data_IF_854881595045
#
_entry.id   IF_854881595045
#
_cell.length_a   1.000
_cell.length_b   1.000
_cell.length_c   1.000
_cell.angle_alpha   90.00
_cell.angle_beta   90.00
_cell.angle_gamma   90.00
#
_symmetry.space_group_name_H-M   'P 1'
#
loop_
_entity.id
_entity.type
_entity.pdbx_description
1 polymer ?
#
# COMPACT_ATOMS: atom_id res chain seq x y z
N UNK A 1 4.72 -28.56 -19.23
CA UNK A 1 4.90 -26.68 -19.33
C UNK A 1 6.66 -26.89 -18.82
N UNK A 2 7.22 -26.29 -19.69
CA UNK A 2 8.49 -26.06 -19.03
C UNK A 2 8.84 -24.74 -18.63
N UNK A 3 8.89 -24.41 -17.60
CA UNK A 3 8.80 -23.08 -16.92
C UNK A 3 10.22 -22.35 -16.93
N UNK A 4 10.73 -21.36 -17.40
CA UNK A 4 11.76 -20.11 -17.66
C UNK A 4 11.84 -19.71 -16.13
N UNK A 5 13.11 -20.66 -15.55
CA UNK A 5 13.76 -20.39 -14.59
C UNK A 5 15.17 -19.63 -14.74
N UNK A 6 15.54 -18.61 -14.07
CA UNK A 6 16.62 -18.16 -13.53
C UNK A 6 18.00 -18.83 -13.84
N UNK A 7 18.96 -18.51 -14.49
CA UNK A 7 20.06 -19.59 -15.01
C UNK A 7 20.63 -20.50 -13.17
N UNK A 8 20.76 -18.81 -12.28
CA UNK A 8 20.68 -19.51 -10.86
C UNK A 8 20.09 -20.50 -10.10
N UNK A 9 19.01 -20.12 -10.33
CA UNK A 9 17.92 -21.16 -9.86
C UNK A 9 17.87 -22.38 -10.10
N UNK A 10 17.93 -22.56 -11.57
CA UNK A 10 18.40 -23.86 -12.21
C UNK A 10 19.76 -24.33 -11.62
N UNK A 11 20.42 -24.00 -11.53
CA UNK A 11 22.00 -24.33 -11.25
C UNK A 11 21.57 -24.64 -9.28
N UNK A 12 21.45 -23.94 -8.98
CA UNK A 12 20.94 -24.23 -7.54
C UNK A 12 20.48 -25.71 -7.10
N UNK A 13 19.21 -25.71 -8.11
CA UNK A 13 18.12 -27.28 -7.97
C UNK A 13 19.41 -28.15 -8.69
N UNK A 14 20.00 -28.29 -9.98
CA UNK A 14 20.76 -29.30 -10.80
C UNK A 14 21.92 -29.50 -9.77
N UNK A 15 22.31 -28.60 -8.53
CA UNK A 15 23.31 -29.08 -7.84
C UNK A 15 23.26 -30.18 -6.95
N UNK A 16 21.95 -29.64 -6.10
CA UNK A 16 20.77 -30.33 -5.03
C UNK A 16 20.67 -31.49 -5.53
N UNK A 17 20.34 -31.84 -6.68
CA UNK A 17 19.78 -32.80 -7.42
C UNK A 17 21.20 -33.55 -8.01
N UNK A 18 21.86 -33.43 -8.43
CA UNK A 18 23.46 -33.98 -8.74
C UNK A 18 23.76 -34.28 -7.10
N UNK A 19 23.85 -34.04 -6.39
CA UNK A 19 24.15 -34.38 -4.71
C UNK A 19 23.21 -35.69 -4.32
N UNK A 20 22.12 -36.12 -5.04
CA UNK A 20 21.31 -37.23 -4.62
C UNK A 20 20.39 -36.33 -4.06
N UNK A 21 19.75 -35.02 -3.56
CA UNK A 21 19.03 -34.55 -2.76
C UNK A 21 17.90 -34.14 -3.48
N UNK A 22 16.42 -34.49 -3.30
CA UNK A 22 15.25 -33.47 -4.24
C UNK A 22 15.38 -32.09 -3.71
N UNK A 23 15.41 -31.20 -4.89
CA UNK A 23 15.13 -30.27 -4.96
C UNK A 23 14.23 -29.51 -5.81
N UNK A 24 13.41 -28.43 -5.63
CA UNK A 24 12.80 -27.87 -6.44
C UNK A 24 12.51 -26.41 -6.55
N UNK A 25 11.93 -25.50 -7.17
CA UNK A 25 11.27 -24.58 -6.71
C UNK A 25 9.58 -24.63 -6.26
N UNK A 26 9.57 -23.57 -5.93
CA UNK A 26 7.75 -23.65 -4.86
C UNK A 26 7.56 -22.28 -4.75
N UNK A 27 6.12 -22.69 -4.20
CA UNK A 27 5.34 -21.65 -3.94
C UNK A 27 4.56 -20.50 -4.80
N UNK A 28 5.23 -19.04 -4.74
CA UNK A 28 4.88 -17.74 -5.06
C UNK A 28 5.18 -18.00 -6.58
N UNK A 29 6.27 -18.19 -6.79
CA UNK A 29 7.18 -18.60 -8.42
C UNK A 29 6.61 -19.38 -9.10
N UNK A 30 6.37 -20.83 -8.49
CA UNK A 30 5.72 -21.23 -9.38
C UNK A 30 4.30 -20.84 -9.89
N UNK A 31 3.60 -20.84 -9.02
CA UNK A 31 2.20 -19.71 -9.26
C UNK A 31 2.28 -18.88 -10.17
N UNK A 32 3.15 -18.11 -10.34
CA UNK A 32 2.80 -16.66 -11.31
C UNK A 32 3.60 -17.26 -12.68
N UNK A 33 4.78 -18.25 -12.66
CA UNK A 33 5.08 -18.65 -13.70
C UNK A 33 3.80 -19.74 -14.20
N UNK A 34 3.09 -20.49 -13.73
CA UNK A 34 1.89 -20.64 -14.02
C UNK A 34 0.94 -20.27 -15.17
N UNK A 35 1.18 -18.49 -13.99
CA UNK A 35 0.30 -17.60 -14.70
C UNK A 35 0.51 -16.79 -15.68
N UNK A 36 1.79 -16.86 -16.65
CA UNK A 36 2.59 -16.42 -17.26
C UNK A 36 3.10 -15.24 -17.10
N UNK A 37 3.08 -15.41 -15.71
CA UNK A 37 3.94 -13.53 -15.02
C UNK A 37 5.39 -14.00 -14.46
N UNK A 38 6.24 -13.02 -14.61
CA UNK A 38 7.46 -13.18 -14.09
C UNK A 38 7.33 -12.99 -12.45
N UNK A 39 7.97 -14.14 -12.03
CA UNK A 39 7.67 -14.13 -10.57
C UNK A 39 9.37 -12.86 -10.73
N UNK A 40 9.01 -12.40 -9.32
CA UNK A 40 9.66 -11.30 -8.51
C UNK A 40 10.89 -11.99 -7.85
N UNK A 41 10.30 -12.98 -6.83
CA UNK A 41 10.74 -14.04 -6.51
C UNK A 41 11.27 -15.46 -6.42
N UNK A 42 12.67 -16.05 -6.37
CA UNK A 42 12.62 -17.50 -6.54
C UNK A 42 12.83 -18.43 -4.92
N UNK A 43 11.55 -18.84 -4.56
CA UNK A 43 12.00 -19.94 -3.31
C UNK A 43 12.58 -21.20 -3.50
N UNK A 44 13.33 -21.84 -2.95
CA UNK A 44 13.71 -23.09 -3.36
C UNK A 44 13.53 -24.11 -1.96
N UNK A 45 13.04 -25.30 -2.63
CA UNK A 45 12.76 -26.46 -1.14
C UNK A 45 13.60 -27.43 -1.52
N UNK A 46 14.12 -28.22 -0.73
CA UNK A 46 14.72 -29.31 -1.08
C UNK A 46 14.67 -30.32 0.65
N UNK A 47 15.11 -31.69 0.26
CA UNK A 47 15.33 -32.91 1.33
C UNK A 47 16.67 -32.75 1.89
N UNK A 48 17.51 -32.16 1.22
CA UNK A 48 18.74 -31.53 2.05
C UNK A 48 18.93 -31.24 3.06
N UNK A 49 19.38 -31.03 4.28
CA UNK A 49 19.60 -30.73 5.76
C UNK A 49 20.41 -29.46 5.46
N UNK A 50 20.66 -28.14 6.08
CA UNK A 50 21.52 -27.01 6.53
C UNK A 50 23.58 -27.89 6.23
N UNK A 51 23.08 -28.96 6.89
CA UNK A 51 24.91 -29.38 6.89
C UNK A 51 25.00 -29.63 5.49
N UNK A 52 24.18 -30.67 5.09
CA UNK A 52 23.91 -31.18 3.70
C UNK A 52 24.16 -29.97 2.33
N UNK A 53 23.24 -29.01 2.88
CA UNK A 53 22.88 -27.68 2.12
C UNK A 53 24.53 -27.04 1.82
N UNK A 54 25.35 -26.64 2.63
CA UNK A 54 26.38 -25.96 3.04
C UNK A 54 27.74 -26.47 2.12
N UNK A 55 27.54 -28.24 2.86
CA UNK A 55 28.68 -28.85 1.34
C UNK A 55 28.40 -29.36 0.16
N UNK A 56 26.92 -28.90 -0.40
CA UNK A 56 26.59 -29.07 -1.75
C UNK A 56 27.29 -27.63 -2.43
N UNK A 57 26.78 -26.54 -1.71
CA UNK A 57 27.16 -24.95 -1.78
C UNK A 57 28.70 -24.84 -1.35
N UNK A 58 29.55 -25.68 -1.02
CA UNK A 58 31.36 -25.20 -0.39
C UNK A 58 31.73 -24.21 -1.10
N UNK A 59 31.30 -23.95 -2.28
CA UNK A 59 32.15 -23.23 -3.10
C UNK A 59 31.64 -21.87 -3.48
N UNK A 60 30.25 -21.41 -3.09
CA UNK A 60 29.70 -20.72 -2.69
C UNK A 60 29.23 -19.56 -1.74
N UNK A 61 29.23 -18.46 -1.81
CA UNK A 61 28.74 -17.82 -0.19
C UNK A 61 27.88 -18.33 0.05
N UNK A 62 27.49 -19.05 1.35
CA UNK A 62 26.47 -19.44 2.19
C UNK A 62 26.11 -18.16 2.93
N UNK A 63 24.87 -18.25 3.55
CA UNK A 63 24.24 -16.99 5.08
C UNK A 63 23.44 -18.25 5.51
N UNK A 64 23.72 -17.91 7.17
CA UNK A 64 23.21 -18.74 8.14
C UNK A 64 21.95 -17.84 8.05
N UNK A 65 21.46 -17.01 7.67
CA UNK A 65 20.18 -15.95 8.35
C UNK A 65 19.03 -17.41 8.92
N UNK A 66 18.56 -18.46 8.79
CA UNK A 66 17.42 -18.89 8.81
C UNK A 66 17.63 -20.47 9.33
N UNK A 67 18.98 -21.03 9.73
CA UNK A 67 19.39 -22.07 9.91
C UNK A 67 17.84 -23.14 10.89
N UNK A 68 17.70 -22.36 11.79
CA UNK A 68 16.83 -22.90 13.06
C UNK A 68 15.37 -23.55 12.75
N UNK A 69 15.29 -22.97 11.23
CA UNK A 69 13.74 -22.75 10.45
C UNK A 69 14.27 -23.59 9.21
N UNK A 70 15.76 -24.23 9.11
CA UNK A 70 16.04 -25.25 8.01
C UNK A 70 16.41 -24.06 6.78
N UNK A 71 16.41 -22.59 6.43
CA UNK A 71 16.79 -22.02 5.40
C UNK A 71 18.08 -21.96 5.40
N UNK A 72 18.83 -21.47 4.51
CA UNK A 72 19.83 -21.41 3.93
C UNK A 72 20.43 -20.44 2.77
N UNK A 73 20.41 -19.04 3.22
CA UNK A 73 20.77 -18.49 1.60
C UNK A 73 22.02 -18.37 0.58
N UNK A 74 21.75 -19.17 -0.69
CA UNK A 74 23.08 -19.13 -1.39
C UNK A 74 23.19 -17.85 -2.23
N UNK A 75 23.84 -17.43 -2.45
CA UNK A 75 24.32 -16.24 -3.10
C UNK A 75 25.27 -16.84 -4.98
N UNK A 76 24.49 -16.84 -5.80
CA UNK A 76 24.71 -17.13 -6.98
C UNK A 76 24.68 -16.46 -7.84
N UNK A 77 26.04 -16.27 -8.87
CA UNK A 77 26.20 -14.88 -9.74
C UNK A 77 25.64 -13.47 -9.08
N UNK A 78 25.48 -13.73 -8.03
CA UNK A 78 25.31 -12.28 -6.86
C UNK A 78 24.16 -11.93 -6.78
N UNK A 79 23.22 -13.16 -6.61
CA UNK A 79 22.10 -12.84 -6.60
C UNK A 79 21.61 -13.45 -5.09
N UNK A 80 21.07 -13.53 -4.07
CA UNK A 80 20.65 -14.67 -3.15
C UNK A 80 19.51 -15.45 -3.72
N UNK A 81 19.49 -17.07 -3.06
CA UNK A 81 18.58 -17.68 -3.03
C UNK A 81 18.26 -17.93 -1.76
N UNK A 82 17.00 -18.41 -1.39
CA UNK A 82 16.67 -18.87 -0.44
C UNK A 82 16.57 -20.29 -0.64
N UNK A 83 17.13 -21.18 0.10
CA UNK A 83 17.00 -22.87 -0.10
C UNK A 83 16.54 -23.56 0.94
N UNK A 84 15.48 -24.16 1.34
CA UNK A 84 14.90 -24.85 2.67
C UNK A 84 14.66 -26.30 2.67
N UNK A 85 14.92 -26.38 3.77
CA UNK A 85 15.17 -28.04 3.74
C UNK A 85 13.54 -28.48 4.04
N UNK A 86 12.91 -29.43 3.32
CA UNK A 86 11.62 -29.80 3.97
C UNK A 86 11.05 -30.39 5.12
N UNK A 87 9.93 -29.78 5.71
CA UNK A 87 9.79 -29.54 7.04
C UNK A 87 8.67 -30.43 7.09
N UNK A 88 7.86 -30.45 8.33
CA UNK A 88 6.84 -30.57 9.37
C UNK A 88 6.72 -29.36 10.42
N UNK A 89 5.89 -28.40 10.54
CA UNK A 89 5.97 -27.67 11.76
C UNK A 89 4.84 -28.56 12.84
N UNK A 90 5.73 -28.20 13.83
CA UNK A 90 5.23 -29.00 15.07
C UNK A 90 3.47 -27.93 15.43
N UNK A 91 3.27 -28.54 16.84
CA UNK A 91 2.13 -27.72 17.28
C UNK A 91 2.21 -25.87 17.25
N UNK A 92 1.66 -25.36 17.24
CA UNK A 92 1.57 -23.92 17.10
C UNK A 92 1.12 -23.07 18.34
N UNK A 93 1.65 -22.36 19.29
CA UNK A 93 1.01 -21.68 20.44
C UNK A 93 0.67 -20.61 20.85
N UNK A 94 1.37 -19.98 19.79
CA UNK A 94 0.99 -18.24 19.46
C UNK A 94 0.04 -17.86 18.41
N UNK A 95 -0.21 -18.62 17.51
CA UNK A 95 -1.18 -18.38 16.15
C UNK A 95 0.16 -17.94 15.15
N UNK A 96 1.30 -18.46 15.24
CA UNK A 96 2.60 -17.96 14.16
C UNK A 96 3.48 -18.90 14.60
N UNK A 97 4.41 -18.95 15.75
CA UNK A 97 5.78 -20.01 15.58
C UNK A 97 5.48 -21.47 16.10
N UNK A 98 5.57 -22.60 15.08
CA UNK A 98 5.79 -23.38 15.38
C UNK A 98 6.76 -24.20 16.83
N UNK A 99 6.41 -24.28 17.55
CA UNK A 99 7.02 -25.26 18.88
C UNK A 99 8.30 -25.79 18.32
N UNK A 100 7.97 -26.51 17.05
CA UNK A 100 9.62 -27.17 16.58
C UNK A 100 8.86 -27.41 15.41
N UNK A 101 10.05 -27.73 14.63
CA UNK A 101 10.28 -27.99 13.13
C UNK A 101 11.22 -29.22 13.09
N UNK A 102 10.07 -30.06 12.37
CA UNK A 102 10.98 -31.42 12.07
C UNK A 102 11.29 -31.75 10.55
N UNK A 103 12.87 -31.74 10.48
CA UNK A 103 12.97 -31.62 9.21
C UNK A 103 12.52 -33.52 8.58
N UNK A 104 12.31 -33.40 7.59
CA UNK A 104 11.93 -34.32 6.39
C UNK A 104 11.87 -34.76 5.24
N UNK A 105 12.19 -35.75 4.37
CA UNK A 105 12.61 -35.99 3.22
C UNK A 105 11.30 -36.21 2.23
N UNK A 106 10.02 -35.53 2.70
CA UNK A 106 8.47 -36.14 2.26
C UNK A 106 8.18 -34.41 1.60
N UNK A 107 8.78 -34.29 0.34
CA UNK A 107 7.96 -33.00 -0.03
C UNK A 107 6.50 -32.58 -0.49
N UNK A 108 6.10 -33.66 -0.02
CA UNK A 108 4.49 -33.86 0.56
C UNK A 108 4.17 -32.97 1.47
N UNK A 109 4.73 -33.42 2.23
CA UNK A 109 4.31 -33.34 4.06
C UNK A 109 5.12 -31.48 4.08
N UNK A 110 5.85 -30.98 3.03
CA UNK A 110 6.19 -29.66 2.58
C UNK A 110 5.09 -29.22 2.45
N UNK A 111 4.83 -29.28 0.95
CA UNK A 111 3.78 -28.46 0.23
C UNK A 111 2.26 -28.66 1.04
N UNK A 112 1.97 -29.71 2.11
CA UNK A 112 0.91 -29.98 3.15
C UNK A 112 0.94 -28.80 4.00
N UNK A 113 2.01 -28.42 4.60
CA UNK A 113 1.75 -27.19 5.82
C UNK A 113 1.85 -25.82 5.12
N UNK A 114 1.61 -25.62 3.93
CA UNK A 114 1.37 -24.15 3.23
C UNK A 114 0.22 -23.78 3.72
N UNK A 115 -0.18 -21.95 3.49
CA UNK A 115 -1.05 -21.49 3.50
C UNK A 115 -2.33 -22.32 2.06
N UNK A 116 -2.17 -22.09 0.78
CA UNK A 116 -2.98 -21.73 0.04
C UNK A 116 -2.86 -23.29 -1.68
N UNK A 117 -3.57 -23.74 -1.75
CA UNK A 117 -3.42 -25.00 -3.10
C UNK A 117 -2.71 -23.95 -3.77
N UNK A 118 -2.82 -23.28 -4.66
CA UNK A 118 -2.16 -21.89 -5.06
C UNK A 118 -0.47 -21.90 -5.09
N UNK A 119 -0.24 -22.05 -3.98
CA UNK A 119 1.21 -21.63 -3.45
C UNK A 119 1.77 -23.22 -2.82
N UNK A 120 1.41 -24.20 -2.86
CA UNK A 120 1.66 -25.29 -2.44
C UNK A 120 1.71 -26.48 -3.79
N UNK A 121 2.58 -26.02 -4.70
CA UNK A 121 3.06 -26.68 -6.27
C UNK A 121 4.66 -26.07 -5.86
N UNK A 122 4.96 -27.52 -6.53
CA UNK A 122 6.52 -27.62 -6.73
C UNK A 122 7.04 -27.84 -8.11
N UNK A 123 8.23 -27.04 -8.26
CA UNK A 123 8.89 -27.30 -10.38
C UNK A 123 10.21 -27.97 -10.07
N UNK A 124 10.55 -29.02 -10.78
CA UNK A 124 11.61 -28.67 -11.42
C UNK A 124 11.70 -29.06 -12.70
N UNK A 125 13.09 -29.06 -13.42
CA UNK A 125 13.05 -29.21 -15.02
C UNK A 125 13.01 -31.26 -14.88
N UNK A 126 13.65 -31.70 -14.31
CA UNK A 126 13.49 -33.40 -14.08
C UNK A 126 11.68 -33.77 -13.83
N UNK A 127 11.32 -33.46 -12.98
CA UNK A 127 9.90 -33.86 -12.58
C UNK A 127 8.61 -32.85 -13.41
N UNK A 128 9.29 -31.99 -13.85
CA UNK A 128 7.74 -31.03 -14.07
C UNK A 128 7.32 -30.43 -12.86
N UNK A 129 5.71 -30.21 -12.85
CA UNK A 129 4.89 -29.66 -11.81
C UNK A 129 4.43 -30.98 -11.07
N UNK A 130 4.62 -30.48 -9.50
CA UNK A 130 4.51 -31.62 -8.36
C UNK A 130 2.98 -30.98 -8.16
N UNK A 131 1.84 -31.17 -8.28
CA UNK A 131 0.87 -30.54 -7.60
C UNK A 131 0.02 -31.60 -6.93
N UNK A 132 0.43 -31.97 -5.73
CA UNK A 132 -0.46 -32.45 -4.75
C UNK A 132 -1.85 -32.03 -4.05
N UNK A 133 -1.98 -30.91 -3.86
CA UNK A 133 -3.15 -30.29 -3.31
C UNK A 133 -4.38 -29.65 -4.99
N UNK A 134 -4.15 -29.52 -5.48
CA UNK A 134 -5.23 -29.25 -6.95
C UNK A 134 -4.71 -28.00 -7.38
N UNK A 135 -3.59 -27.23 -6.81
CA UNK A 135 -3.38 -26.01 -6.86
C UNK A 135 -4.00 -25.77 -8.50
N UNK A 136 -2.68 -25.92 -9.51
CA UNK A 136 -3.22 -25.69 -10.80
C UNK A 136 -4.76 -25.66 -11.22
N UNK A 137 -5.74 -26.30 -11.29
CA UNK A 137 -7.18 -26.20 -11.10
C UNK A 137 -8.11 -25.27 -10.42
N UNK A 138 -7.28 -24.72 -9.14
CA UNK A 138 -7.63 -23.58 -8.47
C UNK A 138 -7.25 -22.52 -8.85
N UNK A 139 -5.78 -22.82 -9.99
CA UNK A 139 -5.33 -21.41 -10.92
C UNK A 139 -6.44 -20.78 -11.64
N UNK A 140 -6.73 -22.17 -12.53
CA UNK A 140 -7.45 -22.27 -13.81
C UNK A 140 -9.21 -21.89 -13.25
N UNK A 141 -9.25 -21.98 -12.27
CA UNK A 141 -10.88 -21.85 -11.61
C UNK A 141 -10.84 -20.09 -11.12
N UNK A 142 -9.70 -19.35 -10.55
CA UNK A 142 -9.52 -18.64 -10.34
C UNK A 142 -9.83 -18.63 -8.51
N UNK A 143 -9.24 -20.10 -8.10
CA UNK A 143 -9.88 -20.18 -6.50
C UNK A 143 -8.95 -19.79 -5.62
N UNK A 144 -8.67 -19.43 -4.57
CA UNK A 144 -8.38 -18.93 -3.43
C UNK A 144 -8.26 -20.59 -2.40
N UNK A 145 -7.80 -21.51 -2.23
CA UNK A 145 -8.45 -22.29 -1.08
C UNK A 145 -7.36 -22.57 -0.61
N UNK A 146 -7.31 -23.08 0.84
CA UNK A 146 -6.56 -23.61 2.10
C UNK A 146 -6.36 -25.00 1.68
N UNK A 147 -4.83 -24.76 1.77
CA UNK A 147 -4.48 -26.51 1.92
C UNK A 147 -4.59 -27.30 3.21
N UNK A 148 -5.85 -28.53 2.78
CA UNK A 148 -6.52 -28.99 3.73
C UNK A 148 -7.42 -28.38 4.82
N UNK A 149 -7.54 -28.90 6.17
CA UNK A 149 -8.58 -27.77 6.75
C UNK A 149 -8.45 -26.55 6.90
N UNK A 150 -8.86 -25.47 6.69
CA UNK A 150 -9.40 -24.12 6.95
C UNK A 150 -8.94 -23.98 7.96
N UNK A 151 -9.73 -24.46 8.97
CA UNK A 151 -9.70 -24.11 10.75
C UNK A 151 -8.29 -24.35 11.19
N UNK A 152 -8.11 -25.32 10.75
CA UNK A 152 -6.72 -25.62 11.56
C UNK A 152 -5.44 -24.77 10.43
N UNK A 153 -5.88 -24.36 9.28
CA UNK A 153 -4.54 -23.51 8.70
C UNK A 153 -4.78 -21.93 9.56
N UNK A 154 -5.76 -21.53 9.70
CA UNK A 154 -6.41 -20.22 10.78
C UNK A 154 -5.69 -20.28 12.36
N UNK A 155 -6.05 -21.16 12.59
CA UNK A 155 -5.03 -21.58 14.58
C UNK A 155 -3.87 -22.10 14.36
N UNK A 156 -3.22 -22.54 13.43
CA UNK A 156 -1.87 -22.46 13.43
C UNK A 156 -1.11 -20.92 12.67
N UNK A 157 -1.58 -20.34 11.93
CA UNK A 157 -0.80 -18.60 11.97
C UNK A 157 -2.25 -18.25 11.34
N UNK A 158 -2.50 -17.28 12.36
CA UNK A 158 -3.70 -16.60 11.97
C UNK A 158 -3.57 -15.34 10.95
N UNK A 159 -2.46 -15.22 9.94
CA UNK A 159 -2.30 -14.31 9.65
C UNK A 159 -2.60 -14.54 8.49
N UNK A 160 -2.48 -16.10 8.27
CA UNK A 160 -3.75 -16.52 6.67
C UNK A 160 -4.58 -16.11 6.48
N UNK A 161 -5.03 -15.92 7.37
CA UNK A 161 -6.95 -15.16 7.27
C UNK A 161 -6.68 -13.60 6.20
N UNK A 162 -5.86 -13.04 6.81
CA UNK A 162 -5.37 -11.88 5.32
C UNK A 162 -4.82 -11.99 4.56
N UNK A 163 -3.64 -13.10 4.67
CA UNK A 163 -2.91 -13.44 3.49
C UNK A 163 -3.95 -13.85 2.23
N UNK A 164 -5.26 -14.65 2.83
CA UNK A 164 -6.43 -15.43 1.83
C UNK A 164 -7.19 -14.34 1.07
N UNK A 165 -7.47 -13.38 1.62
CA UNK A 165 -8.29 -11.90 1.38
C UNK A 165 -6.56 -11.22 0.41
N UNK A 166 -5.57 -10.90 0.78
CA UNK A 166 -4.65 -10.76 -0.14
C UNK A 166 -4.41 -11.36 -1.17
N UNK A 167 -4.49 -12.60 -1.15
CA UNK A 167 -4.27 -13.84 -2.82
C UNK A 167 -5.14 -13.24 -3.74
N UNK A 168 -6.45 -13.19 -2.95
CA UNK A 168 -7.53 -13.02 -3.43
C UNK A 168 -7.94 -12.16 -4.60
N UNK A 169 -7.90 -10.90 -3.42
CA UNK A 169 -7.53 -9.15 -4.38
C UNK A 169 -6.53 -8.95 -5.26
N UNK A 170 -5.23 -9.46 -5.01
CA UNK A 170 -3.94 -9.44 -5.85
C UNK A 170 -4.48 -9.89 -7.26
N UNK A 171 -5.03 -11.32 -7.56
CA UNK A 171 -4.77 -12.10 -8.18
C UNK A 171 -6.15 -12.19 -9.12
N UNK A 172 -7.04 -11.24 -8.36
CA UNK A 172 -8.71 -11.41 -9.00
C UNK A 172 -9.21 -12.74 -8.60
N UNK A 173 -9.50 -13.47 -7.40
CA UNK A 173 -9.59 -14.26 -7.31
C UNK A 173 -10.63 -14.41 -6.26
N UNK A 174 -11.92 -15.25 -6.50
CA UNK A 174 -12.30 -15.76 -5.35
C UNK A 174 -12.37 -16.49 -4.11
N UNK A 175 -12.75 -16.43 -2.64
CA UNK A 175 -12.32 -17.69 -1.98
C UNK A 175 -13.29 -18.81 -2.02
N UNK A 176 -12.44 -19.73 -1.60
CA UNK A 176 -13.33 -21.07 -1.91
C UNK A 176 -14.54 -21.07 -0.64
N UNK A 177 -15.43 -21.46 -0.96
CA UNK A 177 -16.60 -21.31 0.56
C UNK A 177 -16.39 -21.63 1.64
N UNK A 178 -15.68 -22.96 1.93
CA UNK A 178 -15.41 -23.58 3.48
C UNK A 178 -14.01 -22.49 3.26
N UNK A 179 -13.15 -22.08 3.07
CA UNK A 179 -11.89 -21.44 3.30
C UNK A 179 -12.35 -20.23 3.71
N UNK A 180 -13.85 -19.47 2.82
CA UNK A 180 -14.31 -18.41 3.54
C UNK A 180 -14.93 -18.42 4.59
N UNK A 181 -15.99 -19.43 4.94
CA UNK A 181 -16.61 -19.61 6.21
C UNK A 181 -15.39 -19.33 6.98
N UNK A 182 -14.34 -20.45 7.38
CA UNK A 182 -13.96 -20.36 8.17
C UNK A 182 -13.03 -19.18 8.61
N UNK A 183 -12.30 -18.66 7.56
CA UNK A 183 -11.80 -17.20 8.20
C UNK A 183 -12.56 -16.53 8.80
N UNK A 184 -13.71 -16.08 8.17
CA UNK A 184 -14.79 -15.39 8.81
C UNK A 184 -15.25 -15.63 10.64
N UNK A 185 -15.24 -17.08 10.26
CA UNK A 185 -15.52 -17.47 11.84
C UNK A 185 -14.24 -17.05 12.88
N UNK A 186 -12.97 -17.34 12.05
CA UNK A 186 -11.48 -17.41 12.91
C UNK A 186 -11.00 -16.05 12.79
N UNK A 187 -11.92 -15.11 12.64
CA UNK A 187 -10.98 -13.42 12.13
C UNK A 187 -10.55 -12.66 13.50
N UNK A 188 -11.38 -13.09 15.27
CA UNK A 188 -10.63 -12.85 15.89
C UNK A 188 -9.12 -13.27 16.43
N UNK A 189 -8.59 -14.28 15.55
CA UNK A 189 -7.35 -14.57 16.18
C UNK A 189 -6.53 -13.69 15.34
N UNK A 190 -6.84 -12.85 14.74
CA UNK A 190 -6.30 -11.35 14.02
C UNK A 190 -5.78 -10.75 15.06
N UNK A 191 -6.17 -10.46 16.30
CA UNK A 191 -5.84 -10.08 17.50
C UNK A 191 -4.66 -10.47 17.89
N UNK A 192 -4.12 -11.26 17.76
CA UNK A 192 -2.61 -12.33 18.36
C UNK A 192 -1.64 -11.95 17.20
N UNK A 193 -2.07 -10.73 16.22
CA UNK A 193 -0.75 -10.69 15.21
C UNK A 193 -0.41 -9.47 15.61
N UNK A 194 1.06 -9.48 15.21
CA UNK A 194 1.66 -7.97 14.91
C UNK A 194 0.99 -7.04 14.61
N UNK A 195 0.86 -5.95 14.49
CA UNK A 195 0.20 -4.73 13.88
C UNK A 195 1.06 -4.39 12.44
N UNK A 196 2.42 -4.78 12.54
CA UNK A 196 3.36 -4.51 11.27
C UNK A 196 3.28 -5.65 10.36
N UNK A 197 3.26 -6.88 10.94
CA UNK A 197 2.03 -7.70 9.84
C UNK A 197 1.00 -7.54 9.36
N UNK A 198 -0.09 -7.36 9.83
CA UNK A 198 -0.99 -6.79 9.79
C UNK A 198 -0.69 -5.81 8.58
N UNK A 199 -0.39 -4.86 8.91
CA UNK A 199 -0.07 -3.47 7.93
C UNK A 199 0.27 -3.72 6.53
N UNK A 200 1.53 -4.80 6.49
CA UNK A 200 2.22 -5.04 5.30
C UNK A 200 1.12 -6.48 4.54
N UNK A 201 0.17 -6.58 5.34
CA UNK A 201 -0.93 -7.76 4.62
C UNK A 201 -1.96 -6.69 3.59
N UNK A 202 -2.42 -5.72 4.72
CA UNK A 202 -3.29 -4.90 4.55
C UNK A 202 -3.09 -3.89 3.21
N UNK A 203 -2.08 -3.29 3.08
CA UNK A 203 -1.51 -2.69 2.50
C UNK A 203 -1.46 -3.86 0.86
N UNK A 204 -1.61 -4.31 0.64
CA UNK A 204 -1.08 -5.44 -0.60
C UNK A 204 -2.32 -5.58 -0.63
N UNK A 205 -3.08 -5.80 0.37
CA UNK A 205 -4.57 -5.95 -0.21
C UNK A 205 -5.17 -4.97 -0.53
N UNK A 206 -5.14 -3.81 -0.11
CA UNK A 206 -5.65 -2.41 -0.94
C UNK A 206 -5.08 -2.29 -2.04
N UNK A 207 -4.01 -2.20 -2.53
CA UNK A 207 -3.71 -2.58 -4.17
C UNK A 207 -3.79 -3.67 -4.88
N UNK A 208 -4.50 -4.28 -4.62
CA UNK A 208 -5.08 -5.62 -5.62
C UNK A 208 -6.36 -4.86 -6.22
N UNK A 209 -5.93 -5.69 -7.53
CA UNK A 209 -7.55 -5.27 -8.76
C UNK A 209 -8.60 -5.90 -7.79
N UNK A 210 -8.86 -6.98 -7.27
CA UNK A 210 -10.10 -7.18 -6.84
C UNK A 210 -10.44 -6.93 -5.64
N UNK A 211 -9.84 -5.73 -4.96
CA UNK A 211 -9.28 -5.62 -3.50
C UNK A 211 -11.22 -4.82 -3.13
N UNK A 212 -11.70 -3.89 -4.05
CA UNK A 212 -13.38 -3.48 -3.53
C UNK A 212 -13.93 -4.99 -3.00
N UNK A 213 -14.50 -6.09 -4.18
CA UNK A 213 -15.16 -6.87 -3.83
C UNK A 213 -14.64 -7.51 -2.81
N UNK A 214 -13.39 -7.97 -2.52
CA UNK A 214 -13.06 -8.44 -1.16
C UNK A 214 -13.13 -8.27 0.05
N UNK A 215 -12.91 -6.50 -0.15
CA UNK A 215 -13.55 -5.80 1.53
C UNK A 215 -14.76 -5.46 1.51
N UNK A 216 -15.62 -5.28 0.42
CA UNK A 216 -17.00 -5.72 0.36
C UNK A 216 -17.36 -7.07 1.18
N UNK A 217 -17.01 -8.19 0.50
CA UNK A 217 -17.80 -9.58 1.29
C UNK A 217 -17.23 -9.86 1.99
N UNK A 218 -15.75 -9.71 2.38
CA UNK A 218 -15.09 -9.59 4.37
C UNK A 218 -14.87 -8.20 4.53
N UNK A 219 -16.27 -7.65 4.62
CA UNK A 219 -15.99 -6.15 5.60
C UNK A 219 -15.91 -6.79 7.41
N UNK A 220 -16.40 -7.64 7.61
CA UNK A 220 -16.28 -8.11 9.11
C UNK A 220 -14.59 -8.56 9.21
N UNK A 221 -13.79 -8.84 8.40
CA UNK A 221 -12.72 -9.34 8.90
C UNK A 221 -11.94 -8.15 9.05
N UNK A 222 -11.95 -6.94 7.54
CA UNK A 222 -11.76 -5.73 7.74
C UNK A 222 -11.76 -4.74 9.43
N UNK A 223 -13.15 -5.34 9.46
CA UNK A 223 -13.25 -3.95 10.98
C UNK A 223 -13.04 -4.78 12.21
N UNK A 224 -12.37 -6.17 12.01
CA UNK A 224 -11.63 -7.01 13.18
C UNK A 224 -10.16 -6.14 13.60
N UNK A 225 -9.88 -5.90 12.41
CA UNK A 225 -8.51 -4.86 12.48
C UNK A 225 -8.36 -3.59 12.17
N UNK A 226 -9.50 -2.44 11.60
CA UNK A 226 -10.05 -1.35 11.53
C UNK A 226 -11.61 -1.30 11.75
N UNK A 227 -11.63 -1.44 13.35
CA UNK A 227 -12.85 -1.20 13.92
C UNK A 227 -13.36 -0.04 13.71
N UNK A 228 -12.41 1.26 13.62
CA UNK A 228 -13.03 2.48 13.10
C UNK A 228 -13.59 2.47 11.64
N UNK A 229 -13.58 1.49 11.15
CA UNK A 229 -14.40 1.87 9.64
C UNK A 229 -15.64 1.44 9.96
N UNK A 230 -16.43 0.77 10.49
CA UNK A 230 -17.34 -0.28 10.85
C UNK A 230 -18.57 0.74 11.04
N UNK A 231 -18.58 2.14 11.31
CA UNK A 231 -19.36 2.71 11.29
C UNK A 231 -19.73 3.60 10.08
N UNK A 232 -19.03 3.29 9.07
CA UNK A 232 -19.32 3.76 7.88
C UNK A 232 -20.12 2.51 7.00
N UNK A 233 -20.08 1.45 7.34
CA UNK A 233 -20.77 0.27 6.95
C UNK A 233 -22.19 -0.03 6.97
N UNK A 234 -23.16 0.66 5.60
CA UNK A 234 -24.54 0.59 5.84
C UNK A 234 -24.85 1.49 6.22
N UNK A 235 -24.05 3.11 6.25
CA UNK A 235 -24.36 4.57 7.21
C UNK A 235 -25.07 5.42 5.75
N UNK A 236 -26.09 5.67 5.31
CA UNK A 236 -26.25 6.29 4.12
C UNK A 236 -25.97 7.07 3.98
N UNK A 237 -25.33 8.01 3.08
CA UNK A 237 -24.92 9.81 3.05
C UNK A 237 -25.97 10.71 3.23
N UNK A 238 -27.35 10.21 2.91
CA UNK A 238 -28.60 10.77 2.71
C UNK A 238 -28.60 12.37 1.94
N UNK A 239 -27.44 12.57 0.93
CA UNK A 239 -27.29 13.33 0.67
C UNK A 239 -27.07 13.24 -1.11
N UNK A 240 -27.74 14.62 -1.83
CA UNK A 240 -27.85 14.22 -3.19
C UNK A 240 -26.42 14.01 -4.20
N UNK A 241 -25.30 14.48 -3.22
CA UNK A 241 -23.69 13.68 -4.43
C UNK A 241 -23.55 12.56 -4.24
N UNK A 242 -24.31 11.76 -3.25
CA UNK A 242 -23.95 10.34 -3.22
C UNK A 242 -25.21 9.65 -3.30
N UNK A 243 -24.61 8.34 -3.99
CA UNK A 243 -25.84 6.99 -4.69
C UNK A 243 -25.66 6.04 -3.64
N UNK A 244 -24.27 5.98 -2.71
CA UNK A 244 -24.27 5.21 -1.95
C UNK A 244 -24.01 5.03 -0.57
N UNK A 245 -24.11 3.97 -0.04
CA UNK A 245 -23.24 4.22 1.92
C UNK A 245 -21.68 4.42 2.17
N UNK A 246 -21.56 5.07 3.25
CA UNK A 246 -20.54 5.79 2.99
C UNK A 246 -19.20 4.68 2.62
N UNK A 247 -19.05 3.49 3.19
CA UNK A 247 -18.35 1.98 3.02
C UNK A 247 -18.38 1.83 1.70
N UNK A 248 -19.13 2.06 0.87
CA UNK A 248 -19.06 1.53 -0.59
C UNK A 248 -18.91 2.80 -1.59
N UNK A 249 -19.14 3.77 -1.09
CA UNK A 249 -18.54 4.60 -1.41
C UNK A 249 -16.98 4.83 -1.71
N UNK A 250 -16.51 4.60 -0.80
CA UNK A 250 -14.96 4.39 0.17
C UNK A 250 -14.74 3.72 -0.76
N UNK A 251 -14.84 2.12 -1.20
CA UNK A 251 -14.16 1.28 -1.56
C UNK A 251 -14.40 1.16 -3.12
N UNK A 252 -15.29 2.40 -3.83
CA UNK A 252 -15.38 2.31 -5.38
C UNK A 252 -14.57 3.63 -5.49
N UNK A 253 -14.11 4.16 -4.28
CA UNK A 253 -12.94 5.46 -4.52
C UNK A 253 -11.42 4.83 -4.54
N UNK A 254 -11.56 3.49 -3.65
CA UNK A 254 -10.29 2.61 -3.59
C UNK A 254 -10.16 2.29 -4.90
N UNK A 255 -10.57 1.12 -5.37
CA UNK A 255 -10.98 0.90 -6.58
C UNK A 255 -10.33 1.93 -8.03
N UNK A 256 -10.82 3.35 -7.90
CA UNK A 256 -10.79 3.85 -8.81
C UNK A 256 -9.16 4.92 -8.91
N UNK A 257 -8.77 5.05 -7.81
CA UNK A 257 -7.26 5.46 -7.69
C UNK A 257 -6.48 4.32 -7.69
N UNK A 258 -5.09 4.63 -8.54
CA UNK A 258 -4.09 3.75 -8.95
C UNK A 258 -3.66 3.02 -7.64
N UNK A 259 -2.82 1.83 -8.06
CA UNK A 259 -2.76 1.00 -6.91
C UNK A 259 -1.40 1.25 -6.32
N UNK A 260 -1.34 1.86 -5.52
CA UNK A 260 -0.16 2.83 -4.97
C UNK A 260 -0.45 2.80 -3.24
N UNK A 261 0.21 2.36 -2.87
CA UNK A 261 -0.38 2.23 -1.23
C UNK A 261 -0.51 3.14 -0.54
N UNK A 262 0.19 4.54 -0.86
CA UNK A 262 -0.49 5.62 -0.41
C UNK A 262 -1.67 5.94 -0.64
N UNK A 263 -1.88 6.29 -1.68
CA UNK A 263 -3.09 6.87 -2.73
C UNK A 263 -4.44 5.45 -2.19
N UNK A 264 -3.74 4.38 -2.67
CA UNK A 264 -5.20 3.60 -1.97
C UNK A 264 -5.31 3.63 -0.59
N UNK A 265 -4.61 3.59 0.52
CA UNK A 265 -4.85 3.30 1.98
C UNK A 265 -5.20 4.94 2.35
N UNK A 266 -4.90 6.30 1.52
CA UNK A 266 -5.61 7.59 2.65
C UNK A 266 -7.09 7.65 1.70
N UNK A 267 -7.26 6.64 0.00
CA UNK A 267 -8.58 6.55 -0.38
C UNK A 267 -9.81 6.08 1.16
N UNK A 268 -8.80 4.76 1.19
CA UNK A 268 -9.35 3.68 2.09
C UNK A 268 -9.71 4.55 3.87
N UNK A 269 -9.12 5.33 4.08
CA UNK A 269 -9.67 6.70 5.09
C UNK A 269 -10.01 7.40 5.16
N UNK A 270 -10.70 8.30 4.09
CA UNK A 270 -10.29 9.62 3.51
C UNK A 270 -12.05 10.28 4.19
N UNK A 271 -12.89 8.96 4.20
CA UNK A 271 -14.32 9.36 4.49
C UNK A 271 -14.60 8.63 6.27
N UNK A 272 -13.36 8.19 6.81
CA UNK A 272 -14.01 7.54 8.24
C UNK A 272 -14.27 8.36 9.48
N UNK A 273 -14.27 9.60 9.43
CA UNK A 273 -14.24 10.78 10.01
C UNK A 273 -15.86 11.12 9.99
N UNK A 274 -17.10 10.75 8.71
CA UNK A 274 -18.46 11.21 8.21
C UNK A 274 -18.97 10.68 9.37
N UNK A 275 -19.01 9.36 10.15
CA UNK A 275 -20.45 9.24 10.86
C UNK A 275 -20.31 9.64 12.04
N UNK A 276 -19.61 10.47 11.88
CA UNK A 276 -18.82 11.24 13.62
C UNK A 276 -19.26 12.78 13.66
N UNK A 277 -19.75 13.15 12.32
CA UNK A 277 -19.81 14.52 12.03
C UNK A 277 -21.23 14.86 11.70
N UNK A 278 -21.58 13.44 10.92
CA UNK A 278 -23.00 13.79 10.13
C UNK A 278 -24.44 14.54 10.94
N UNK A 279 -24.63 15.68 10.38
CA UNK A 279 -26.08 16.15 10.62
C UNK A 279 -27.19 16.52 9.87
N UNK A 280 -28.47 16.57 9.72
CA UNK A 280 -29.41 17.11 9.39
C UNK A 280 -30.13 18.45 8.93
N UNK A 281 -30.38 18.65 8.09
CA UNK A 281 -30.62 20.29 7.97
C UNK A 281 -32.52 19.81 8.11
N UNK A 282 -33.12 21.07 7.44
CA UNK A 282 -34.40 21.36 8.03
C UNK A 282 -35.31 20.71 6.53
N UNK A 283 -34.67 20.16 5.47
CA UNK A 283 -34.79 19.38 4.65
C UNK A 283 -34.52 17.81 4.64
N UNK A 284 -33.84 17.21 5.74
CA UNK A 284 -33.72 16.00 5.81
C UNK A 284 -32.05 15.60 5.05
N UNK A 285 -31.87 16.56 4.44
CA UNK A 285 -30.24 16.30 4.07
C UNK A 285 -29.01 16.59 4.81
N UNK A 286 -27.96 15.62 4.56
CA UNK A 286 -27.19 14.92 5.34
C UNK A 286 -25.60 16.33 5.13
N UNK A 287 -25.36 16.50 6.30
CA UNK A 287 -23.89 17.80 5.76
C UNK A 287 -23.11 16.68 6.90
N UNK A 288 -21.96 17.12 6.72
CA UNK A 288 -20.23 16.09 6.92
C UNK A 288 -19.36 17.27 7.36
N UNK A 289 -19.93 18.57 7.92
CA UNK A 289 -18.97 19.64 8.27
C UNK A 289 -17.75 19.07 8.79
N UNK A 290 -16.36 19.09 8.53
CA UNK A 290 -15.02 19.45 9.47
C UNK A 290 -15.32 17.56 9.03
N UNK A 291 -15.36 17.03 8.44
CA UNK A 291 -15.20 15.05 8.36
C UNK A 291 -13.80 14.95 8.15
N UNK A 292 -13.02 15.87 7.13
CA UNK A 292 -11.91 15.47 6.85
C UNK A 292 -10.75 15.80 8.27
N UNK A 293 -10.89 16.52 9.08
CA UNK A 293 -10.14 16.75 10.13
C UNK A 293 -10.24 15.70 11.28
N UNK A 294 -11.55 14.90 11.31
CA UNK A 294 -11.68 14.08 12.06
C UNK A 294 -11.38 12.58 11.47
N UNK A 295 -11.52 12.68 10.04
CA UNK A 295 -10.84 11.55 9.49
C UNK A 295 -9.32 11.60 9.16
N UNK A 296 -8.13 12.31 9.55
CA UNK A 296 -7.37 12.50 9.94
C UNK A 296 -6.92 12.62 11.35
N UNK A 297 -7.49 12.52 12.39
CA UNK A 297 -7.60 12.32 13.71
C UNK A 297 -7.36 10.86 13.80
N UNK A 298 -8.98 9.83 13.41
CA UNK A 298 -8.83 8.80 13.39
C UNK A 298 -7.55 7.79 12.45
N UNK A 299 -7.55 8.39 11.30
CA UNK A 299 -6.11 8.02 10.45
C UNK A 299 -4.69 7.72 10.96
N UNK A 300 -4.37 9.00 11.94
CA UNK A 300 -3.52 8.78 13.06
C UNK A 300 -3.04 7.90 13.74
N UNK A 301 -4.26 7.91 14.07
CA UNK A 301 -4.53 6.62 15.38
C UNK A 301 -4.29 5.37 14.83
N UNK A 302 -4.87 5.21 13.67
CA UNK A 302 -4.43 3.76 13.14
C UNK A 302 -3.37 3.93 12.49
N UNK A 303 -2.89 4.45 11.56
CA UNK A 303 -1.38 4.43 11.48
C UNK A 303 -0.07 4.36 12.29
N UNK A 304 -0.53 5.06 13.38
CA UNK A 304 0.19 5.12 14.64
C UNK A 304 -0.03 2.99 15.11
N UNK A 305 -1.07 2.77 15.40
CA UNK A 305 -1.37 1.47 16.17
C UNK A 305 -0.49 0.37 14.75
N UNK A 306 -0.57 0.71 13.66
CA UNK A 306 -0.26 -0.15 12.54
C UNK A 306 1.74 -0.10 12.59
N UNK A 307 2.29 0.72 13.14
CA UNK A 307 3.54 1.00 13.00
C UNK A 307 4.11 1.72 11.72
N UNK A 308 3.71 2.11 10.80
CA UNK A 308 3.81 2.18 9.66
C UNK A 308 5.16 3.17 9.86
N UNK A 309 5.77 3.60 8.60
CA UNK A 309 6.45 4.85 8.90
C UNK A 309 6.34 6.35 8.81
N UNK A 310 7.32 7.14 9.26
CA UNK A 310 6.80 8.34 9.55
C UNK A 310 6.10 9.29 8.41
N UNK A 311 7.24 9.09 7.30
CA UNK A 311 7.11 9.25 5.94
C UNK A 311 5.84 9.16 5.34
N UNK A 312 5.26 7.32 5.29
CA UNK A 312 4.08 6.98 4.69
C UNK A 312 2.83 7.58 5.84
N UNK A 313 2.90 7.56 7.10
CA UNK A 313 2.12 8.33 8.10
C UNK A 313 1.81 9.65 7.37
N UNK A 314 2.57 10.08 7.12
CA UNK A 314 2.44 11.94 6.56
C UNK A 314 2.24 12.45 5.72
N UNK A 315 2.20 11.79 4.66
CA UNK A 315 1.88 11.71 3.37
C UNK A 315 0.19 11.51 3.52
N UNK A 316 -0.42 10.35 4.48
CA UNK A 316 -1.46 9.83 3.96
C UNK A 316 -2.39 10.78 5.01
N UNK A 317 -1.64 11.07 6.08
CA UNK A 317 -2.57 11.99 6.57
C UNK A 317 -2.59 13.49 5.82
N UNK A 318 -1.64 14.09 5.51
CA UNK A 318 -1.69 15.04 4.03
C UNK A 318 -3.00 14.70 3.01
N UNK A 319 -3.08 13.57 2.45
CA UNK A 319 -3.53 13.74 1.63
C UNK A 319 -5.54 13.51 2.15
N UNK A 320 -5.63 12.54 3.14
CA UNK A 320 -7.05 12.66 4.34
C UNK A 320 -7.21 14.09 4.64
N UNK A 321 -6.83 14.87 5.30
CA UNK A 321 -6.76 16.41 5.71
C UNK A 321 -7.40 17.31 4.60
N UNK A 322 -7.17 16.96 3.23
CA UNK A 322 -6.97 18.17 2.27
C UNK A 322 -7.77 17.48 1.53
N UNK A 323 -8.70 16.24 0.91
CA UNK A 323 -9.00 15.45 -0.14
C UNK A 323 -10.06 15.95 -0.21
N UNK A 324 -10.75 17.09 0.83
CA UNK A 324 -11.94 17.59 0.28
C UNK A 324 -11.95 19.58 0.09
N UNK A 325 -11.05 19.98 -0.72
CA UNK A 325 -10.63 20.72 -1.03
C UNK A 325 -10.65 21.15 -2.23
N UNK A 326 -11.96 21.16 -2.60
CA UNK A 326 -12.80 21.58 -4.26
C UNK A 326 -12.36 22.86 -4.79
N UNK A 327 -11.80 24.11 -3.88
CA UNK A 327 -10.80 25.37 -4.38
C UNK A 327 -9.77 25.07 -5.61
N UNK A 328 -9.14 23.61 -5.00
CA UNK A 328 -7.78 23.05 -5.76
C UNK A 328 -8.08 23.45 -7.21
N UNK A 329 -9.44 22.65 -7.84
CA UNK A 329 -9.61 22.79 -9.02
C UNK A 329 -10.88 23.83 -9.12
N UNK A 330 -11.47 24.28 -9.02
CA UNK A 330 -12.87 25.32 -9.01
C UNK A 330 -11.84 27.02 -9.52
N UNK A 331 -11.08 26.79 -8.69
CA UNK A 331 -10.46 27.94 -9.11
C UNK A 331 -8.38 27.77 -9.20
N UNK A 332 -7.97 27.52 -10.23
CA UNK A 332 -6.68 27.37 -11.12
C UNK A 332 -5.98 28.88 -10.83
N UNK A 333 -6.75 29.72 -10.85
CA UNK A 333 -5.99 31.06 -10.80
C UNK A 333 -5.31 31.09 -9.02
N UNK A 334 -5.05 30.02 -8.36
CA UNK A 334 -4.52 30.14 -7.27
C UNK A 334 -3.66 29.05 -7.29
N UNK A 335 -3.33 28.40 -7.77
CA UNK A 335 -2.84 27.25 -8.32
C UNK A 335 -1.15 27.44 -7.96
N UNK A 336 -0.58 28.63 -8.32
CA UNK A 336 0.47 29.06 -8.15
C UNK A 336 0.79 28.91 -6.12
N UNK A 337 -0.14 29.42 -5.43
CA UNK A 337 -0.02 29.02 -4.23
C UNK A 337 -0.41 27.58 -3.75
N UNK A 338 -0.91 26.86 -4.20
CA UNK A 338 -0.93 25.63 -4.22
C UNK A 338 0.13 25.16 -4.56
N UNK A 339 0.90 25.02 -5.52
CA UNK A 339 2.52 24.92 -5.83
C UNK A 339 3.10 25.15 -4.84
N UNK A 340 3.28 25.90 -4.31
CA UNK A 340 3.94 26.51 -3.16
C UNK A 340 3.81 25.91 -2.19
N UNK A 341 2.59 25.48 -1.59
CA UNK A 341 2.16 24.89 -0.35
C UNK A 341 2.70 23.75 -0.22
N UNK A 342 2.71 22.98 -1.57
CA UNK A 342 2.40 21.59 -1.02
C UNK A 342 3.15 21.15 -2.23
N UNK A 343 3.44 21.65 -2.74
CA UNK A 343 4.60 20.85 -4.17
C UNK A 343 3.51 20.66 -5.39
N UNK A 344 4.45 20.08 -6.26
CA UNK A 344 3.72 19.48 -7.79
C UNK A 344 3.18 18.19 -7.59
N UNK A 345 3.99 17.15 -6.31
CA UNK A 345 3.55 15.89 -6.13
C UNK A 345 2.40 15.57 -5.15
N UNK A 346 2.31 16.81 -4.04
CA UNK A 346 1.64 17.12 -3.23
C UNK A 346 0.39 17.52 -4.39
N UNK A 347 0.13 18.22 -5.06
CA UNK A 347 -1.20 18.75 -6.02
C UNK A 347 -1.61 18.13 -6.62
N UNK A 348 -0.88 17.08 -7.72
CA UNK A 348 -1.21 16.15 -8.16
C UNK A 348 -1.88 14.93 -7.48
N UNK A 349 -1.05 14.46 -6.79
CA UNK A 349 -1.81 13.14 -5.53
C UNK A 349 -2.98 13.90 -4.97
N UNK A 350 -3.08 14.83 -4.40
CA UNK A 350 -4.73 15.71 -3.99
C UNK A 350 -5.79 15.38 -5.45
N UNK A 351 -5.33 15.93 -6.98
CA UNK A 351 -6.26 15.96 -7.93
C UNK A 351 -6.23 14.37 -7.95
N UNK A 352 -5.48 13.16 -7.78
CA UNK A 352 -6.14 12.10 -8.14
C UNK A 352 -6.87 11.13 -7.04
N UNK A 353 -6.52 11.87 -5.94
CA UNK A 353 -7.78 11.21 -4.60
C UNK A 353 -8.87 12.16 -5.21
N UNK A 354 -9.05 13.46 -4.91
CA UNK A 354 -10.26 13.64 -5.90
C UNK A 354 -11.11 13.36 -6.81
N UNK A 355 -10.41 13.03 -8.00
CA UNK A 355 -10.47 12.04 -8.91
C UNK A 355 -11.47 11.22 -8.72
N UNK A 356 -10.86 10.47 -7.81
CA UNK A 356 -11.08 9.29 -7.11
C UNK A 356 -12.61 9.18 -6.26
N UNK A 357 -12.40 10.18 -5.76
CA UNK A 357 -13.77 10.64 -4.86
C UNK A 357 -15.21 10.73 -5.89
N UNK A 358 -14.57 11.87 -6.88
CA UNK A 358 -16.01 12.27 -7.58
C UNK A 358 -16.21 11.14 -8.64
N UNK A 359 -15.59 10.37 -8.64
CA UNK A 359 -15.58 8.93 -9.61
C UNK A 359 -17.07 8.10 -8.74
N UNK A 360 -16.43 8.38 -7.66
CA UNK A 360 -17.20 7.52 -6.52
C UNK A 360 -18.83 7.76 -6.02
N UNK A 361 -19.08 9.64 -6.79
CA UNK A 361 -20.09 10.57 -6.29
C UNK A 361 -21.59 9.80 -6.98
N UNK A 362 -22.53 10.87 -7.00
CA UNK A 362 -23.30 10.42 -7.79
C UNK A 362 -23.31 10.81 -9.28
N UNK A 363 -23.63 10.14 -10.38
CA UNK A 363 -22.89 10.29 -12.10
C UNK A 363 -23.36 12.12 -12.00
N UNK A 364 -24.30 12.79 -11.57
CA UNK A 364 -24.32 13.91 -12.00
C UNK A 364 -23.48 14.96 -11.77
N UNK A 365 -22.53 14.46 -10.54
CA UNK A 365 -21.30 15.16 -10.46
C UNK A 365 -19.95 14.79 -11.74
N UNK A 366 -20.48 14.27 -12.43
CA UNK A 366 -19.01 13.70 -13.14
C UNK A 366 -18.43 14.64 -13.89
N UNK A 367 -19.29 15.68 -14.42
CA UNK A 367 -18.64 17.27 -14.81
C UNK A 367 -17.37 17.69 -14.13
N UNK A 368 -16.97 17.71 -13.01
CA UNK A 368 -15.84 17.83 -11.57
C UNK A 368 -14.68 17.38 -12.49
N UNK A 369 -14.63 15.84 -12.86
CA UNK A 369 -13.79 15.41 -14.08
C UNK A 369 -12.76 16.01 -14.96
N UNK A 370 -13.50 16.57 -15.54
CA UNK A 370 -12.86 17.72 -17.09
C UNK A 370 -12.44 19.19 -15.85
N UNK A 371 -12.92 19.47 -15.13
CA UNK A 371 -11.96 20.83 -14.27
C UNK A 371 -10.97 19.83 -13.26
N UNK A 372 -11.02 18.73 -13.00
CA UNK A 372 -9.70 18.16 -12.16
C UNK A 372 -8.83 18.03 -13.44
N UNK A 373 -9.04 17.84 -14.76
CA UNK A 373 -8.36 17.16 -15.53
C UNK A 373 -7.06 18.69 -15.97
N UNK A 374 -8.28 19.61 -16.33
CA UNK A 374 -7.46 21.11 -16.30
C UNK A 374 -6.87 21.61 -15.20
N UNK A 375 -7.66 21.11 -13.85
CA UNK A 375 -5.98 21.90 -13.18
C UNK A 375 -4.58 20.91 -13.22
N UNK A 376 -4.93 20.06 -13.43
CA UNK A 376 -4.02 19.03 -13.65
C UNK A 376 -2.54 19.14 -14.70
N UNK A 377 -3.55 19.82 -15.85
CA UNK A 377 -2.65 20.17 -16.65
C UNK A 377 -2.31 21.81 -16.41
N UNK A 378 -2.84 22.80 -15.35
CA UNK A 378 -2.77 23.70 -15.00
C UNK A 378 -1.69 24.08 -14.16
N UNK A 379 -1.54 23.17 -13.46
CA UNK A 379 -0.42 22.90 -12.90
C UNK A 379 1.06 22.22 -13.34
N UNK A 380 0.75 21.51 -14.06
CA UNK A 380 2.18 20.53 -14.88
C UNK A 380 2.40 21.84 -15.60
N UNK A 381 1.92 22.76 -16.52
CA UNK A 381 2.24 23.67 -17.13
C UNK A 381 3.23 25.05 -16.19
N UNK A 382 2.17 25.25 -15.17
CA UNK A 382 3.19 26.47 -14.45
C UNK A 382 4.05 25.81 -13.69
N UNK A 383 4.45 24.74 -13.21
CA UNK A 383 5.62 24.27 -13.00
C UNK A 383 6.73 24.15 -13.96
N UNK A 384 6.13 23.45 -14.89
CA UNK A 384 7.33 23.80 -16.35
C UNK A 384 8.00 25.08 -16.97
N UNK A 385 7.23 26.12 -16.13
CA UNK A 385 7.32 27.38 -16.05
C UNK A 385 8.39 27.78 -15.09
N UNK A 386 8.75 26.75 -14.37
CA UNK A 386 10.00 27.28 -12.76
C UNK A 386 9.51 28.42 -12.15
N UNK A 387 8.52 28.24 -11.94
CA UNK A 387 8.02 29.90 -11.54
C UNK A 387 8.64 29.98 -9.58
N UNK A 388 8.65 31.33 -9.46
CA UNK A 388 9.05 31.19 -8.03
C UNK A 388 8.43 31.03 -6.87
N UNK A 389 8.47 29.86 -6.51
CA UNK A 389 7.13 29.54 -5.40
C UNK A 389 8.09 29.25 -3.90
N UNK A 390 9.45 29.56 -3.71
CA UNK A 390 9.49 29.35 -2.75
C UNK A 390 10.99 30.51 -2.45
N UNK A 391 11.30 30.98 -0.51
CA UNK A 391 11.77 32.06 -0.28
C UNK A 391 13.33 31.85 -0.93
N UNK A 392 13.87 30.86 -1.53
CA UNK A 392 15.18 30.39 -1.91
C UNK A 392 15.42 30.96 -3.26
N UNK A 393 13.97 31.18 -4.08
CA UNK A 393 14.32 31.36 -5.81
C UNK A 393 14.09 32.74 -5.89
N UNK A 394 13.81 33.72 -4.61
CA UNK A 394 13.71 34.93 -4.97
C UNK A 394 14.95 35.77 -5.72
N UNK A 395 14.97 36.78 -6.45
CA UNK A 395 16.29 37.68 -6.45
C UNK A 395 16.94 38.15 -5.79
N UNK A 396 16.26 38.47 -4.30
CA UNK A 396 16.73 38.94 -2.89
C UNK A 396 16.32 38.24 -1.76
N UNK A 397 17.86 38.18 -0.96
CA UNK A 397 17.66 37.50 0.06
C UNK A 397 18.30 38.44 1.14
N UNK A 398 18.00 37.69 2.54
CA UNK A 398 17.84 38.52 3.73
C UNK A 398 19.41 39.44 3.79
N UNK A 399 20.42 39.49 3.38
CA UNK A 399 21.57 39.77 2.83
C UNK A 399 20.96 40.95 2.17
N UNK A 400 20.85 40.94 1.51
CA UNK A 400 20.06 41.85 0.13
C UNK A 400 19.23 43.12 1.13
N UNK A 401 18.74 42.74 1.76
CA UNK A 401 17.51 43.27 2.60
C UNK A 401 17.99 44.16 3.72
N UNK A 402 19.51 43.87 4.54
CA UNK A 402 19.99 44.18 5.48
C UNK A 402 20.50 45.63 4.98
N UNK A 403 21.44 45.46 3.64
CA UNK A 403 21.88 46.15 2.75
C UNK A 403 21.40 48.02 2.78
N UNK A 404 19.79 47.19 2.26
CA UNK A 404 18.93 48.61 2.16
C UNK A 404 18.62 49.10 3.57
N UNK A 405 18.92 48.57 4.53
CA UNK A 405 18.95 48.93 6.16
C UNK A 405 17.46 48.66 6.94
N UNK A 406 16.90 47.37 6.62
CA UNK A 406 16.46 46.41 7.14
C UNK A 406 17.28 45.53 8.15
N UNK A 407 17.02 46.18 9.44
CA UNK A 407 17.01 45.03 10.14
C UNK A 407 17.06 43.79 10.41
N UNK A 408 18.28 43.22 10.67
CA UNK A 408 17.83 41.12 10.87
C UNK A 408 16.48 41.12 12.56
N UNK A 409 16.14 40.19 12.35
CA UNK A 409 15.25 40.10 12.98
C UNK A 409 13.66 39.04 12.32
N UNK A 410 12.60 39.16 13.05
CA UNK A 410 11.11 39.03 12.98
C UNK A 410 10.56 39.59 11.58
N UNK A 411 10.83 40.96 10.95
CA UNK A 411 10.02 41.92 10.49
C UNK A 411 10.95 41.50 9.55
N UNK A 412 12.26 41.27 9.37
CA UNK A 412 12.94 41.53 7.84
C UNK A 412 12.26 39.54 7.17
N UNK A 413 12.24 38.66 8.42
CA UNK A 413 11.68 37.49 7.41
C UNK A 413 9.91 37.47 7.14
N UNK A 414 9.54 38.43 7.97
CA UNK A 414 8.17 38.60 7.64
C UNK A 414 8.10 39.47 6.18
N UNK A 415 9.08 40.48 5.99
CA UNK A 415 9.23 41.06 4.40
C UNK A 415 9.49 39.96 3.10
N UNK A 416 10.25 39.18 3.58
CA UNK A 416 10.38 38.38 2.70
C UNK A 416 9.78 36.92 2.17
N UNK A 417 8.59 37.05 3.75
CA UNK A 417 7.53 36.32 3.04
C UNK A 417 6.28 36.91 2.23
N UNK A 418 6.01 38.26 2.44
CA UNK A 418 5.10 39.05 2.23
C UNK A 418 5.65 39.29 0.69
N UNK A 419 6.81 39.32 0.35
CA UNK A 419 7.20 39.86 -1.37
C UNK A 419 7.17 38.24 -1.92
N UNK A 420 7.22 37.11 -1.40
CA UNK A 420 7.12 36.08 -1.73
C UNK A 420 5.65 36.02 -2.56
N UNK A 421 4.66 35.76 -0.90
CA UNK A 421 3.12 36.04 -1.75
C UNK A 421 2.82 37.02 -2.71
N UNK A 422 3.22 38.08 -3.01
CA UNK A 422 3.58 38.95 -3.70
C UNK A 422 3.76 38.73 -5.37
N UNK A 423 4.80 37.69 -5.29
CA UNK A 423 5.32 37.20 -6.50
C UNK A 423 4.30 36.25 -6.95
N UNK A 424 4.59 35.57 -6.35
CA UNK A 424 3.17 34.48 -6.16
C UNK A 424 1.86 34.39 -6.82
N UNK A 425 1.15 35.40 -6.37
CA UNK A 425 -0.08 36.32 -6.87
C UNK A 425 0.24 37.10 -8.26
N UNK A 426 1.71 37.63 -8.73
CA UNK A 426 2.04 38.35 -9.78
C UNK A 426 1.66 39.79 -9.71
N UNK A 427 1.60 39.82 -8.24
CA UNK A 427 1.38 41.48 -7.75
C UNK A 427 2.20 42.08 -8.27
N UNK A 428 3.92 41.30 -8.48
CA UNK A 428 5.21 41.93 -7.60
C UNK A 428 6.20 41.23 -8.45
N UNK A 429 6.95 41.86 -9.75
CA UNK A 429 7.93 40.79 -10.85
C UNK A 429 9.19 40.61 -9.70
N UNK A 430 9.33 39.00 -9.68
CA UNK A 430 10.81 38.55 -8.82
C UNK A 430 12.07 38.90 -9.56
N UNK A 431 12.27 39.73 -9.73
CA UNK A 431 13.65 41.20 -10.15
C UNK A 431 14.27 41.52 -8.86
N UNK A 432 15.42 41.72 -8.86
CA UNK A 432 16.21 42.32 -7.59
C UNK A 432 15.75 44.19 -7.28
N UNK A 433 15.26 44.43 -8.53
CA UNK A 433 14.98 45.88 -8.58
C UNK A 433 13.66 46.51 -7.67
N UNK A 434 12.30 45.87 -8.36
CA UNK A 434 10.94 45.18 -8.01
C UNK A 434 10.85 45.07 -6.58
N UNK A 435 11.38 44.01 -6.15
CA UNK A 435 11.75 43.09 -4.82
C UNK A 435 12.22 43.81 -3.78
N UNK A 436 13.48 44.73 -4.04
CA UNK A 436 14.08 46.01 -3.18
C UNK A 436 13.38 47.10 -3.31
N UNK A 437 12.62 47.38 -4.04
CA UNK A 437 11.88 48.61 -4.06
C UNK A 437 10.44 48.55 -3.03
N UNK A 438 9.78 47.12 -3.34
CA UNK A 438 8.66 46.84 -2.47
C UNK A 438 8.94 46.69 -1.32
N UNK A 439 10.47 45.90 -1.14
CA UNK A 439 10.69 45.99 0.49
C UNK A 439 10.93 46.87 1.31
N UNK A 440 11.27 48.00 0.93
CA UNK A 440 11.28 49.20 1.38
C UNK A 440 10.16 49.78 1.98
N UNK A 441 8.74 49.89 1.17
CA UNK A 441 7.22 50.16 1.05
C UNK A 441 6.77 49.37 2.48
N UNK A 442 6.84 47.82 2.03
CA UNK A 442 6.73 46.82 2.99
C UNK A 442 7.18 47.18 4.53
N UNK A 443 8.42 47.52 4.79
CA UNK A 443 8.81 47.83 5.59
C UNK A 443 8.92 48.93 6.49
N UNK A 444 8.48 49.82 5.83
CA UNK A 444 8.05 51.46 6.23
C UNK A 444 6.52 51.49 6.80
N UNK A 445 5.58 50.10 6.17
CA UNK A 445 4.01 50.37 6.75
C UNK A 445 4.45 49.32 7.72
N UNK A 446 5.07 48.97 8.54
CA UNK A 446 6.07 47.84 9.75
C UNK A 446 6.13 48.71 10.83
N UNK A 447 6.59 50.00 10.39
CA UNK A 447 6.90 50.88 11.58
C UNK A 447 5.97 51.50 12.11
#
# INVERSE_FOLDING_TARGET
MTMDMPKNVDTAIDLLQSAGFEAYAVGGCVRDSLLGKTPNDWDITTSAKPEDMKSVFADFHCIDTGIKHGTVTVVIDGEPLEITTFRLDGEYEDNRHPKSVTFTSNLGADLGRRDFTVNAMAYSKMTGTVDLFGGQNDLKNKIIRCVGDPDRRFNEDALRILRALRFASALDFEIEEKTAQSLLKNRALLGNISEERIAKELLKLVCGKGAKQILTDFAPVLFEILPELQPMYKNSHDNPHHCYDIYEHTLIAVESIDPEPTLRFAMLLHDCGKPAVKKFDENGVAHFYGHQRISAEISAQILARLKVSNKFRDEILFLVSNHDRWELYENTEKMPRYLSKFGLDGVLNLLKVMRADVLAQSPEYRYRLDQIADAEETAKNLAAQKPCLSLSELQINGRTLMDIGIPQGRKLGAVLAQLLDEVIDGVTKNTQEALTTRAREIYSEMK
#
